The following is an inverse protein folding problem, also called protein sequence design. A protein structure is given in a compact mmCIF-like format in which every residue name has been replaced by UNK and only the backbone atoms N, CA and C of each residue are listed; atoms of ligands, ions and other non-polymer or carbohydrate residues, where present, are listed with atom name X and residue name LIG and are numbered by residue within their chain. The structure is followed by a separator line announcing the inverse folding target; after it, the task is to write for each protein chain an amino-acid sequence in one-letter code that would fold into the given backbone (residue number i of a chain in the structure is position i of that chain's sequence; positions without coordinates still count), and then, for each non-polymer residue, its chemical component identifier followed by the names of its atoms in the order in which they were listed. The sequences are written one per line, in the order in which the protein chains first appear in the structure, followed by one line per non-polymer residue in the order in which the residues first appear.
data_IF_589919707479
#
_entry.id   IF_589919707479
#
_cell.length_a   1.000
_cell.length_b   1.000
_cell.length_c   1.000
_cell.angle_alpha   90.00
_cell.angle_beta   90.00
_cell.angle_gamma   90.00
#
_symmetry.space_group_name_H-M   'P 1'
#
loop_
_entity.id
_entity.type
_entity.pdbx_description
1 polymer ?
#
# COMPACT_ATOMS: atom_id res chain seq x y z
N UNK A 1 -3.36 15.77 -5.26
CA UNK A 1 -1.78 15.56 -5.47
C UNK A 1 -1.00 15.81 -4.28
N UNK A 2 -0.67 15.04 -3.11
CA UNK A 2 -0.31 15.43 -1.68
C UNK A 2 0.99 14.69 -1.76
N UNK A 3 2.37 15.07 -1.39
CA UNK A 3 3.74 14.58 -1.78
C UNK A 3 4.27 14.07 -0.08
N UNK A 4 4.24 12.93 0.06
CA UNK A 4 4.74 11.78 0.73
C UNK A 4 6.20 11.77 1.32
N UNK A 5 6.76 13.03 1.12
CA UNK A 5 8.44 13.45 0.96
C UNK A 5 8.57 14.99 1.02
N UNK A 6 8.15 15.90 1.37
CA UNK A 6 7.85 17.20 0.91
C UNK A 6 8.94 17.60 0.05
N UNK A 7 8.76 17.25 -1.37
CA UNK A 7 9.78 18.23 -2.06
C UNK A 7 8.46 18.22 -3.63
N UNK A 8 8.07 19.31 -3.75
CA UNK A 8 7.81 20.22 -5.20
C UNK A 8 7.45 18.87 -6.09
N UNK A 9 6.26 18.49 -6.38
CA UNK A 9 6.01 17.69 -7.55
C UNK A 9 6.71 18.34 -8.93
N UNK A 10 7.53 17.06 -9.47
CA UNK A 10 8.53 17.70 -10.45
C UNK A 10 7.90 16.32 -11.83
N UNK A 11 7.21 16.50 -12.58
CA UNK A 11 7.06 15.79 -14.24
C UNK A 11 7.15 14.53 -13.91
N UNK A 12 6.00 14.01 -14.66
CA UNK A 12 6.62 12.42 -15.70
C UNK A 12 7.69 12.82 -16.53
N UNK A 13 8.75 11.80 -16.27
CA UNK A 13 9.26 11.20 -17.39
C UNK A 13 9.11 10.57 -18.61
N UNK A 14 9.09 10.86 -19.36
CA UNK A 14 8.93 9.73 -20.38
C UNK A 14 9.87 8.51 -20.76
N UNK A 15 8.76 7.60 -20.70
CA UNK A 15 9.76 6.41 -21.32
C UNK A 15 9.34 5.15 -20.06
N UNK A 16 9.00 5.48 -19.13
CA UNK A 16 8.61 4.26 -17.99
C UNK A 16 7.72 3.90 -17.55
N UNK A 17 6.70 3.19 -17.54
CA UNK A 17 5.73 3.16 -16.62
C UNK A 17 6.28 3.00 -14.74
N UNK A 18 5.23 3.85 -14.10
CA UNK A 18 5.69 3.63 -12.96
C UNK A 18 5.99 2.53 -11.98
N UNK A 19 6.86 1.94 -10.80
CA UNK A 19 7.23 0.59 -10.66
C UNK A 19 5.61 0.52 -9.43
N UNK A 20 5.20 -0.99 -9.71
CA UNK A 20 3.66 -0.80 -9.00
C UNK A 20 4.45 -1.65 -7.78
N UNK A 21 3.23 -1.92 -6.80
CA UNK A 21 3.28 -2.52 -5.59
C UNK A 21 1.83 -2.67 -5.27
N UNK A 22 1.68 -3.68 -4.92
CA UNK A 22 0.48 -4.11 -4.78
C UNK A 22 0.36 -4.55 -3.29
N UNK A 23 -0.68 -3.57 -2.62
CA UNK A 23 -1.16 -3.79 -1.05
C UNK A 23 -2.71 -4.38 -0.97
N UNK A 24 -2.26 -5.93 0.10
CA UNK A 24 -3.47 -6.85 0.03
C UNK A 24 -3.45 -7.29 2.00
N UNK A 25 -4.81 -7.58 2.10
CA UNK A 25 -5.19 -7.77 3.25
C UNK A 25 -5.58 -9.13 2.93
N UNK A 26 -5.17 -10.11 3.46
CA UNK A 26 -5.89 -11.27 3.72
C UNK A 26 -6.30 -11.96 4.81
N UNK A 27 -7.45 -12.29 5.00
CA UNK A 27 -7.83 -13.00 6.21
C UNK A 27 -7.23 -14.32 6.79
N UNK A 28 -6.35 -14.46 7.51
CA UNK A 28 -5.95 -15.67 7.89
C UNK A 28 -6.64 -16.41 9.11
N UNK A 29 -6.53 -18.11 9.29
CA UNK A 29 -6.77 -18.64 10.71
C UNK A 29 -5.41 -19.59 11.19
N UNK A 30 -5.06 -19.07 12.17
CA UNK A 30 -4.12 -19.59 12.67
C UNK A 30 -4.30 -20.22 14.42
N UNK A 31 -3.88 -21.24 14.78
CA UNK A 31 -4.45 -22.04 15.63
C UNK A 31 -6.14 -21.10 15.66
N UNK A 32 -7.42 -21.70 15.13
CA UNK A 32 -8.34 -21.50 15.47
C UNK A 32 -8.67 -20.26 15.84
N UNK A 33 -7.78 -18.69 16.08
CA UNK A 33 -7.96 -17.31 16.01
C UNK A 33 -7.97 -17.18 14.29
N UNK A 34 -8.77 -15.88 14.59
CA UNK A 34 -8.56 -15.68 12.90
C UNK A 34 -7.99 -14.07 13.10
N UNK A 35 -6.97 -13.98 12.04
CA UNK A 35 -5.95 -12.58 12.15
C UNK A 35 -5.93 -12.33 10.71
N UNK A 36 -5.61 -11.16 10.30
CA UNK A 36 -5.24 -10.41 8.95
C UNK A 36 -3.99 -10.38 8.51
N UNK A 37 -3.10 -10.48 7.71
CA UNK A 37 -1.91 -10.90 6.70
C UNK A 37 -2.13 -9.79 5.92
N UNK A 38 -1.85 -8.29 6.32
CA UNK A 38 -1.36 -7.23 5.37
C UNK A 38 0.47 -7.70 4.91
N UNK A 39 0.07 -7.58 3.60
CA UNK A 39 1.17 -7.78 2.43
C UNK A 39 1.34 -6.86 1.20
N UNK A 40 2.47 -6.82 1.30
CA UNK A 40 2.92 -5.50 -0.28
C UNK A 40 4.09 -6.23 -0.79
N UNK A 41 3.64 -6.10 -2.24
CA UNK A 41 3.80 -7.15 -3.15
C UNK A 41 4.89 -5.90 -4.58
N UNK A 42 5.92 -5.98 -4.92
CA UNK A 42 6.46 -5.34 -6.01
C UNK A 42 6.37 -6.32 -7.11
N UNK A 43 5.19 -5.47 -7.68
CA UNK A 43 4.41 -6.44 -8.86
C UNK A 43 5.61 -7.66 -10.07
N UNK A 44 6.30 -6.24 -10.75
CA UNK A 44 7.05 -6.55 -11.43
C UNK A 44 7.97 -7.79 -11.30
N UNK A 45 8.70 -7.57 -10.39
CA UNK A 45 9.52 -8.56 -9.61
C UNK A 45 9.24 -9.87 -8.37
N UNK A 46 7.84 -9.66 -8.56
CA UNK A 46 7.20 -10.44 -7.72
C UNK A 46 8.03 -10.39 -6.16
N UNK A 47 8.69 -9.86 -5.50
CA UNK A 47 9.31 -9.17 -4.28
C UNK A 47 8.26 -8.92 -3.33
N UNK A 48 8.01 -9.69 -1.99
CA UNK A 48 7.45 -8.97 -1.24
C UNK A 48 8.21 -8.29 -0.28
N UNK A 49 7.75 -7.24 -0.10
CA UNK A 49 8.05 -5.94 0.47
C UNK A 49 8.49 -6.15 1.45
N UNK A 50 7.47 -5.84 2.21
CA UNK A 50 6.80 -6.29 3.70
C UNK A 50 5.19 -7.13 4.04
N UNK A 51 5.53 -7.35 5.17
CA UNK A 51 4.33 -8.65 6.06
C UNK A 51 4.66 -8.37 7.20
N UNK A 52 3.00 -8.21 7.35
CA UNK A 52 2.65 -7.93 8.85
C UNK A 52 1.79 -8.93 9.36
N UNK A 53 1.64 -9.35 10.78
CA UNK A 53 0.37 -10.10 11.13
C UNK A 53 -0.59 -9.06 12.15
N UNK A 54 -2.05 -8.77 12.14
CA UNK A 54 -2.46 -8.36 12.61
C UNK A 54 -3.90 -9.16 13.54
N UNK A 55 -3.99 -9.44 14.87
CA UNK A 55 -5.42 -9.91 15.20
C UNK A 55 -6.57 -9.34 15.13
N UNK A 56 -6.22 -7.65 14.48
CA UNK A 56 -7.47 -6.84 14.10
C UNK A 56 -7.54 -6.79 13.12
N UNK A 57 -8.30 -6.76 12.21
CA UNK A 57 -8.60 -6.30 10.51
C UNK A 57 -8.89 -4.99 10.78
N UNK A 58 -9.02 -4.00 9.57
CA UNK A 58 -9.70 -3.03 9.51
C UNK A 58 -8.68 -1.60 9.30
N UNK A 59 -8.92 -0.63 9.36
CA UNK A 59 -8.35 0.83 8.70
C UNK A 59 -7.46 1.08 9.96
N UNK A 60 -7.41 1.08 10.95
CA UNK A 60 -5.94 1.46 12.13
C UNK A 60 -4.76 0.42 12.13
N UNK A 61 -5.19 -0.83 11.66
CA UNK A 61 -3.63 -2.02 11.12
C UNK A 61 -3.10 -1.82 10.04
N UNK A 62 -4.15 -1.41 8.95
CA UNK A 62 -3.50 -0.53 7.59
C UNK A 62 -3.33 0.12 7.45
N UNK A 63 -3.70 1.35 8.05
CA UNK A 63 -2.84 2.46 8.15
C UNK A 63 -1.25 2.45 8.63
N UNK A 64 -1.23 1.61 10.15
CA UNK A 64 0.36 1.62 10.52
C UNK A 64 0.91 0.32 10.09
N UNK A 65 0.51 -0.32 8.77
CA UNK A 65 1.41 -1.02 8.02
C UNK A 65 1.87 -0.47 7.15
N UNK A 66 1.04 0.60 6.12
CA UNK A 66 1.33 1.14 4.94
C UNK A 66 2.20 2.17 5.58
N UNK A 67 2.40 3.09 6.50
CA UNK A 67 3.13 3.37 7.33
C UNK A 67 4.46 2.96 7.26
N UNK A 68 4.66 1.71 8.20
CA UNK A 68 6.11 1.11 8.36
C UNK A 68 6.69 0.86 7.12
N UNK A 69 5.81 0.34 5.83
CA UNK A 69 6.34 0.32 4.65
C UNK A 69 6.87 0.87 4.46
N UNK A 70 6.10 2.50 3.78
CA UNK A 70 6.64 3.70 3.55
C UNK A 70 7.99 4.12 4.31
N UNK A 71 8.34 3.81 5.65
CA UNK A 71 9.43 4.13 6.22
C UNK A 71 10.80 2.93 6.22
N UNK A 72 10.37 2.10 5.27
CA UNK A 72 11.32 1.19 5.31
C UNK A 72 11.89 1.42 3.50
N UNK A 73 11.05 1.88 2.38
CA UNK A 73 11.05 1.82 1.42
C UNK A 73 10.72 2.75 0.61
N UNK A 74 11.52 3.25 -0.35
CA UNK A 74 11.23 4.79 -0.74
C UNK A 74 10.26 4.69 -2.01
N UNK A 75 9.21 4.91 -1.08
CA UNK A 75 7.46 4.44 -2.28
C UNK A 75 7.37 5.83 -2.89
N UNK A 76 8.27 7.08 -3.49
CA UNK A 76 7.66 8.44 -3.60
C UNK A 76 7.24 8.30 -5.19
N UNK A 77 7.89 7.40 -6.20
CA UNK A 77 7.81 7.20 -7.47
C UNK A 77 7.11 6.26 -7.42
N UNK A 78 6.28 5.42 -7.17
CA UNK A 78 5.43 3.72 -7.39
C UNK A 78 4.05 4.06 -7.02
N UNK A 79 3.29 3.46 -8.13
CA UNK A 79 2.20 3.17 -7.85
C UNK A 79 1.25 1.79 -6.67
N UNK A 80 0.43 2.03 -6.01
CA UNK A 80 0.03 1.15 -4.82
C UNK A 80 -1.25 1.08 -5.63
N UNK A 81 -1.38 -0.04 -5.77
CA UNK A 81 -2.47 -1.40 -5.89
C UNK A 81 -3.10 -1.75 -5.01
N UNK A 82 -4.38 -1.23 -4.87
CA UNK A 82 -4.90 -2.10 -3.34
C UNK A 82 -6.65 -2.75 -3.78
N UNK A 83 -6.71 -3.66 -3.14
CA UNK A 83 -8.42 -4.78 -3.60
C UNK A 83 -9.26 -4.10 -2.70
N UNK A 84 -9.38 -3.32 -1.89
CA UNK A 84 -10.56 -2.59 -1.04
C UNK A 84 -10.48 -1.57 -0.86
N UNK A 85 -12.17 -1.04 -0.70
CA UNK A 85 -12.39 0.19 -0.24
C UNK A 85 -11.52 0.81 1.54
N UNK A 86 -11.48 0.25 2.38
CA UNK A 86 -10.92 0.30 3.68
C UNK A 86 -9.92 0.99 3.58
N UNK A 87 -8.97 1.36 2.80
CA UNK A 87 -7.56 2.10 2.50
C UNK A 87 -8.06 3.43 2.06
N UNK A 88 -9.28 3.70 1.38
CA UNK A 88 -9.50 5.18 1.55
C UNK A 88 -9.74 6.32 2.36
N UNK A 89 -10.43 5.82 3.72
CA UNK A 89 -10.02 6.34 4.55
C UNK A 89 -8.94 6.41 5.32
N UNK A 90 -7.97 5.60 5.04
CA UNK A 90 -6.51 5.83 5.26
C UNK A 90 -5.69 6.87 4.30
N UNK A 91 -6.05 7.07 3.17
CA UNK A 91 -5.05 7.71 2.22
C UNK A 91 -5.38 8.99 2.56
N UNK A 92 -6.33 9.24 2.38
CA UNK A 92 -6.75 10.49 3.26
C UNK A 92 -6.63 10.99 4.65
N UNK A 93 -6.21 10.14 5.49
CA UNK A 93 -5.42 10.55 6.46
C UNK A 93 -4.17 11.22 6.25
N UNK A 94 -3.20 10.49 5.54
CA UNK A 94 -2.02 10.54 5.15
C UNK A 94 -1.79 11.42 4.34
N UNK A 95 -2.83 12.18 3.52
CA UNK A 95 -2.10 13.25 2.26
C UNK A 95 -1.96 11.98 1.12
N UNK A 96 -1.85 10.98 0.96
CA UNK A 96 -1.75 9.94 -0.18
C UNK A 96 -3.14 10.26 -1.13
N UNK A 97 -2.35 10.41 -2.56
CA UNK A 97 -3.26 10.76 -3.65
C UNK A 97 -3.47 9.00 -4.32
N UNK A 98 -4.49 9.04 -4.55
CA UNK A 98 -4.65 7.30 -4.89
C UNK A 98 -5.59 7.46 -6.46
N UNK A 99 -5.08 6.36 -7.18
CA UNK A 99 -6.12 6.44 -8.44
C UNK A 99 -6.50 4.89 -8.03
N UNK A 100 -8.00 4.54 -7.92
CA UNK A 100 -8.33 3.55 -8.23
C UNK A 100 -8.57 2.87 -9.51
N UNK A 101 -7.85 2.33 -9.99
CA UNK A 101 -7.73 1.33 -11.74
C UNK A 101 -8.77 0.33 -11.51
N UNK A 102 -9.65 0.06 -11.56
CA UNK A 102 -10.40 -1.33 -11.87
C UNK A 102 -9.61 -1.92 -13.37
N UNK A 103 -9.01 -2.46 -13.35
CA UNK A 103 -9.09 -3.32 -14.70
C UNK A 103 -10.07 -4.78 -14.61
N UNK A 104 -11.22 -4.29 -15.82
CA UNK A 104 -12.37 -4.74 -16.13
C UNK A 104 -12.09 -6.18 -16.90
#
# INVERSE_FOLDING_TARGET
MVDICGGLCRTWSADGEPSQVAVDETAVKINEELSCLYTAIHIETTLILDVTLCGLSGTAPAASFLYKTCEKYDLSEVELLIDRCSYWCVFSRFGLSYLVNYIA
#
